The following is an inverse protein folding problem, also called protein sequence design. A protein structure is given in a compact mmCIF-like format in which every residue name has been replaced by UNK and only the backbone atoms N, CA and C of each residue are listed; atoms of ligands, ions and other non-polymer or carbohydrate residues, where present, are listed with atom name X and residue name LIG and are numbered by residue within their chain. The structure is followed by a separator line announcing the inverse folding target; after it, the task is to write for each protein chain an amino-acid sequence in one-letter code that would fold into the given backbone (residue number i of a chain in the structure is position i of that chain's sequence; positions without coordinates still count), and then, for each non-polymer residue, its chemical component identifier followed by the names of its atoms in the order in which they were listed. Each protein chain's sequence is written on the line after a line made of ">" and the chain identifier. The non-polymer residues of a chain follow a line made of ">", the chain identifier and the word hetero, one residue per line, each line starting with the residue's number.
data_IF_656131139061
#
_entry.id   IF_656131139061
#
_cell.length_a   1.000
_cell.length_b   1.000
_cell.length_c   1.000
_cell.angle_alpha   90.00
_cell.angle_beta   90.00
_cell.angle_gamma   90.00
#
_symmetry.space_group_name_H-M   'P 1'
#
loop_
_entity.id
_entity.type
_entity.pdbx_description
1 polymer ?
#
# COMPACT_ATOMS: atom_id res chain seq x y z
N UNK A 1 -0.20 16.92 15.96
CA UNK A 1 -0.33 16.90 14.56
C UNK A 1 0.48 16.16 13.14
N UNK A 2 1.84 16.59 13.79
CA UNK A 2 3.16 16.09 12.91
C UNK A 2 3.25 14.54 12.67
N UNK A 3 2.95 14.10 13.83
CA UNK A 3 2.88 12.63 14.02
C UNK A 3 2.46 11.53 13.18
N UNK A 4 0.88 12.14 12.29
CA UNK A 4 -0.45 12.03 11.26
C UNK A 4 0.00 12.23 10.00
N UNK A 5 1.01 13.33 9.96
CA UNK A 5 1.53 13.83 8.67
C UNK A 5 2.96 12.94 8.38
N UNK A 6 3.65 12.71 9.15
CA UNK A 6 4.82 11.66 9.15
C UNK A 6 4.76 10.07 8.73
N UNK A 7 3.25 9.55 9.39
CA UNK A 7 2.78 8.25 9.49
C UNK A 7 2.08 8.34 7.56
N UNK A 8 1.11 9.26 7.56
CA UNK A 8 0.98 8.85 6.03
C UNK A 8 2.34 9.16 5.01
N UNK A 9 2.76 10.35 4.80
CA UNK A 9 4.48 10.12 4.35
C UNK A 9 4.85 8.56 4.47
N UNK A 10 4.91 8.13 5.15
CA UNK A 10 5.86 6.87 5.18
C UNK A 10 4.75 5.64 4.58
N UNK A 11 3.54 5.60 4.56
CA UNK A 11 2.78 4.91 4.11
C UNK A 11 2.77 4.95 2.84
N UNK A 12 2.56 6.28 2.54
CA UNK A 12 2.38 6.55 0.94
C UNK A 12 3.89 6.11 0.47
N UNK A 13 5.24 6.13 1.04
CA UNK A 13 6.10 5.55 0.35
C UNK A 13 6.31 4.24 0.40
N UNK A 14 6.03 3.38 1.02
CA UNK A 14 5.56 1.66 1.24
C UNK A 14 4.91 1.22 0.22
N UNK A 15 3.65 2.34 -0.41
CA UNK A 15 3.15 1.94 -1.04
C UNK A 15 3.53 1.94 -2.41
N UNK A 16 4.47 3.01 -2.79
CA UNK A 16 4.88 3.44 -3.89
C UNK A 16 6.35 2.43 -4.14
N UNK A 17 6.85 2.08 -3.44
CA UNK A 17 7.82 1.21 -2.88
C UNK A 17 7.27 -0.21 -3.74
N UNK A 18 5.51 -0.46 -2.90
CA UNK A 18 5.15 -1.96 -3.40
C UNK A 18 4.78 -1.63 -4.81
N UNK A 19 4.16 -0.77 -5.71
CA UNK A 19 3.62 -0.73 -7.11
C UNK A 19 5.22 -0.72 -7.77
N UNK A 20 6.42 -0.02 -7.77
CA UNK A 20 7.93 -0.39 -7.90
C UNK A 20 8.24 -1.81 -7.58
N UNK A 21 8.27 -2.60 -6.81
CA UNK A 21 8.60 -3.93 -6.68
C UNK A 21 7.93 -4.78 -7.53
N UNK A 22 6.11 -4.78 -7.81
CA UNK A 22 5.45 -5.69 -8.27
C UNK A 22 5.89 -5.21 -9.77
N UNK A 23 6.15 -4.09 -10.39
CA UNK A 23 6.81 -3.93 -11.79
C UNK A 23 7.91 -4.51 -12.27
N UNK A 24 8.87 -4.40 -11.20
CA UNK A 24 10.68 -5.05 -11.46
C UNK A 24 10.06 -6.90 -11.27
N UNK A 25 9.59 -7.45 -10.69
CA UNK A 25 8.81 -8.66 -10.66
C UNK A 25 8.31 -8.87 -11.76
N UNK A 26 7.36 -8.33 -12.24
CA UNK A 26 6.42 -8.81 -13.34
C UNK A 26 7.49 -8.68 -14.83
N UNK A 27 7.79 -7.99 -14.75
CA UNK A 27 9.08 -7.48 -15.99
C UNK A 27 10.24 -8.97 -15.80
N UNK A 28 10.55 -9.14 -14.92
CA UNK A 28 11.55 -9.96 -14.12
C UNK A 28 11.74 -11.42 -15.10
N UNK A 29 10.05 -11.30 -14.77
CA UNK A 29 9.22 -12.71 -15.68
C UNK A 29 9.09 -12.83 -16.73
N UNK A 30 8.91 -11.77 -17.65
CA UNK A 30 7.99 -11.96 -18.83
C UNK A 30 9.19 -11.59 -19.85
N UNK A 31 10.44 -11.38 -19.92
CA UNK A 31 11.50 -10.72 -20.36
C UNK A 31 11.63 -9.86 -21.28
N UNK A 32 10.73 -8.92 -20.48
CA UNK A 32 10.91 -7.82 -20.62
C UNK A 32 11.83 -6.50 -21.48
N UNK A 33 11.69 -6.17 -22.47
CA UNK A 33 12.86 -4.86 -22.59
C UNK A 33 14.07 -4.16 -21.44
N UNK A 34 15.32 -4.76 -21.42
CA UNK A 34 16.10 -4.31 -20.51
C UNK A 34 16.29 -2.87 -20.28
N UNK A 35 16.66 -2.09 -19.47
CA UNK A 35 16.66 -0.91 -19.04
C UNK A 35 15.71 -0.17 -18.09
N UNK A 36 16.42 1.22 -17.65
CA UNK A 36 15.26 1.78 -16.59
C UNK A 36 14.61 2.60 -17.26
N UNK A 37 14.30 3.11 -18.64
CA UNK A 37 13.30 3.71 -18.95
C UNK A 37 12.34 2.80 -19.38
N UNK A 38 12.04 1.20 -20.02
CA UNK A 38 11.19 0.57 -19.39
C UNK A 38 10.56 0.17 -18.25
N UNK A 39 11.05 0.20 -17.37
CA UNK A 39 10.85 -0.09 -16.09
C UNK A 39 10.11 1.10 -15.56
N UNK A 40 10.28 2.47 -16.18
CA UNK A 40 9.70 3.65 -15.36
C UNK A 40 8.58 3.61 -16.86
N UNK A 41 8.35 3.22 -17.93
CA UNK A 41 7.48 3.20 -18.75
C UNK A 41 6.20 2.21 -18.15
N UNK A 42 6.50 1.05 -18.14
CA UNK A 42 5.66 0.47 -16.98
C UNK A 42 5.17 0.54 -15.61
N UNK A 43 6.21 1.28 -14.76
CA UNK A 43 5.73 1.69 -13.45
C UNK A 43 5.07 2.85 -13.34
N UNK A 44 4.94 4.00 -14.05
CA UNK A 44 4.11 5.36 -13.86
C UNK A 44 2.83 5.35 -14.05
N UNK A 45 2.25 4.33 -14.90
CA UNK A 45 0.98 4.21 -14.36
C UNK A 45 0.09 3.80 -13.10
N UNK A 46 1.16 2.96 -12.89
CA UNK A 46 0.31 2.69 -11.12
C UNK A 46 0.80 3.22 -9.94
N UNK A 47 2.22 3.80 -10.52
CA UNK A 47 2.88 4.83 -9.61
C UNK A 47 1.67 7.06 -9.40
N UNK A 48 1.31 6.46 -10.82
CA UNK A 48 0.24 8.23 -11.49
C UNK A 48 -0.99 8.29 -10.40
N UNK A 49 -1.60 6.60 -10.52
CA UNK A 49 -2.87 6.05 -9.93
C UNK A 49 -2.68 6.19 -8.30
N UNK A 50 -1.95 5.61 -8.00
CA UNK A 50 -1.76 5.53 -6.76
C UNK A 50 -1.23 6.93 -6.00
N UNK A 51 -0.77 7.89 -7.25
CA UNK A 51 -0.50 9.23 -6.25
C UNK A 51 -1.06 9.75 -5.97
N UNK A 52 -2.89 9.72 -7.16
CA UNK A 52 -3.86 10.31 -7.37
C UNK A 52 -4.58 9.74 -6.28
N UNK A 53 -4.96 8.41 -5.90
CA UNK A 53 -5.71 7.63 -4.58
C UNK A 53 -5.39 8.50 -3.39
N UNK A 54 -3.59 8.80 -2.97
CA UNK A 54 -3.42 9.51 -2.26
C UNK A 54 -3.63 11.04 -1.90
N UNK A 55 -3.32 11.50 -2.68
CA UNK A 55 -4.23 12.78 -2.88
C UNK A 55 -5.72 13.10 -2.32
N UNK A 56 -6.87 12.18 -3.11
CA UNK A 56 -8.28 12.46 -2.57
C UNK A 56 -8.04 11.95 -1.06
N UNK A 57 -6.87 11.34 -0.50
CA UNK A 57 -7.11 10.54 0.69
C UNK A 57 -6.84 12.03 1.84
N UNK A 58 -5.86 12.83 1.16
CA UNK A 58 -5.07 13.79 1.99
C UNK A 58 -6.09 14.58 1.81
N UNK A 59 -6.90 15.40 1.11
CA UNK A 59 -7.56 16.18 1.16
C UNK A 59 -8.75 15.74 2.06
N UNK A 60 -9.30 15.04 1.55
CA UNK A 60 -10.49 14.12 2.66
C UNK A 60 -9.87 14.21 4.09
N UNK A 61 -8.49 14.12 4.41
CA UNK A 61 -8.46 13.91 5.89
C UNK A 61 -8.68 12.32 6.28
N UNK A 62 -8.17 11.85 5.34
CA UNK A 62 -9.20 10.50 6.09
C UNK A 62 -8.25 9.78 6.85
N UNK A 63 -7.92 9.02 8.12
CA UNK A 63 -6.88 8.30 8.74
C UNK A 63 -6.48 7.17 8.05
N UNK A 64 -5.59 6.86 8.30
CA UNK A 64 -4.83 5.77 7.62
C UNK A 64 -5.20 4.79 8.34
N UNK A 65 -6.10 3.69 7.78
CA UNK A 65 -6.68 2.59 8.01
C UNK A 65 -6.89 1.37 6.90
N UNK A 66 -6.94 0.02 7.56
CA UNK A 66 -7.02 -0.94 6.54
C UNK A 66 -7.94 -0.85 5.53
N UNK A 67 -9.36 -0.33 5.81
CA UNK A 67 -10.30 0.27 5.24
C UNK A 67 -9.75 1.06 3.89
N UNK A 68 -8.67 2.62 4.23
CA UNK A 68 -8.55 3.14 3.59
C UNK A 68 -7.12 2.51 2.50
N UNK A 69 -6.69 1.40 2.99
CA UNK A 69 -5.48 0.47 1.87
C UNK A 69 -6.81 0.05 1.04
N UNK A 70 -7.62 -0.29 1.47
CA UNK A 70 -8.43 -1.42 0.34
C UNK A 70 -8.58 0.00 -0.33
N UNK A 71 -9.31 1.07 -0.27
CA UNK A 71 -9.93 1.90 -1.49
C UNK A 71 -8.75 2.25 -2.12
N UNK A 72 -7.63 3.07 -1.61
CA UNK A 72 -6.12 3.33 -2.59
C UNK A 72 -5.91 1.55 -3.40
N UNK A 73 -6.02 0.56 -3.42
CA UNK A 73 -5.58 -0.45 -3.47
C UNK A 73 -6.62 -0.45 -5.11
N UNK A 74 -8.13 -0.37 -4.92
CA UNK A 74 -8.72 -0.32 -5.59
C UNK A 74 -8.60 0.34 -7.05
N UNK A 75 -8.26 2.09 -6.31
CA UNK A 75 -8.21 2.81 -7.75
C UNK A 75 -7.05 3.10 -8.13
N UNK A 76 -5.66 2.28 -7.47
CA UNK A 76 -4.59 2.11 -7.94
C UNK A 76 -4.45 1.01 -9.00
N UNK A 77 -5.33 0.06 -8.95
CA UNK A 77 -5.31 -1.24 -10.22
C UNK A 77 -5.87 -0.41 -11.09
N UNK A 78 -7.43 -0.02 -11.34
CA UNK A 78 -8.17 0.41 -11.82
C UNK A 78 -7.79 1.80 -12.78
N UNK A 79 -7.22 2.83 -12.42
CA UNK A 79 -6.57 3.62 -12.98
C UNK A 79 -5.01 3.18 -13.21
N UNK A 80 -4.30 2.42 -12.84
CA UNK A 80 -3.32 1.80 -13.58
C UNK A 80 -3.04 1.43 -14.92
N UNK A 81 -4.55 -0.01 -14.67
CA UNK A 81 -4.81 -0.70 -15.85
C UNK A 81 -5.76 0.39 -16.88
N UNK A 82 -6.03 1.66 -16.63
CA UNK A 82 -6.79 2.46 -17.59
C UNK A 82 -5.82 3.37 -18.13
N UNK A 83 -5.00 3.75 -17.40
CA UNK A 83 -3.86 4.70 -17.88
C UNK A 83 -2.62 3.37 -18.97
N UNK A 84 -2.55 2.35 -18.71
CA UNK A 84 -1.91 1.51 -19.49
C UNK A 84 -2.46 1.45 -20.69
N UNK A 85 -3.80 0.71 -20.90
CA UNK A 85 -4.42 0.80 -22.02
C UNK A 85 -4.80 2.24 -23.08
N UNK A 86 -4.77 3.25 -21.88
CA UNK A 86 -4.86 4.24 -23.00
C UNK A 86 -3.39 4.95 -23.32
N UNK A 87 -2.43 3.89 -23.05
CA UNK A 87 -1.01 4.40 -23.48
C UNK A 87 -0.50 3.13 -24.14
N UNK A 88 -1.22 2.87 -24.97
CA UNK A 88 -1.12 1.22 -25.98
C UNK A 88 -0.21 0.05 -25.06
N UNK A 89 0.02 -0.07 -23.93
CA UNK A 89 0.76 -0.99 -23.18
C UNK A 89 0.07 -2.28 -22.95
N UNK A 90 -1.37 -2.57 -23.26
CA UNK A 90 -1.87 -3.45 -22.99
C UNK A 90 -2.38 -3.62 -21.62
N UNK A 91 -3.14 -4.49 -21.33
CA UNK A 91 -4.13 -5.25 -20.08
C UNK A 91 -4.38 -6.57 -20.15
N UNK A 92 -3.58 -7.53 -20.17
CA UNK A 92 -4.07 -8.94 -20.62
C UNK A 92 -4.91 -9.31 -18.90
N UNK A 93 -6.13 -10.15 -19.26
CA UNK A 93 -6.37 -10.52 -18.18
C UNK A 93 -5.74 -11.31 -17.24
N UNK A 94 -4.83 -11.78 -17.03
CA UNK A 94 -3.42 -12.91 -16.36
C UNK A 94 -3.10 -11.63 -15.60
N UNK A 95 -2.73 -10.63 -16.46
CA UNK A 95 -1.99 -9.21 -15.64
C UNK A 95 -2.91 -8.54 -14.83
N UNK A 96 -4.06 -8.34 -14.91
CA UNK A 96 -5.18 -7.75 -14.08
C UNK A 96 -4.99 -8.42 -13.02
N UNK A 97 -5.24 -9.71 -13.06
CA UNK A 97 -5.58 -10.59 -11.66
C UNK A 97 -4.28 -10.67 -10.73
N UNK A 98 -3.43 -10.80 -11.37
CA UNK A 98 -2.13 -11.14 -10.88
C UNK A 98 -1.46 -9.98 -9.63
N UNK A 99 -1.94 -8.40 -10.88
CA UNK A 99 -1.85 -6.94 -10.24
C UNK A 99 -2.61 -6.22 -9.09
N UNK A 100 -3.62 -6.69 -9.33
CA UNK A 100 -4.89 -7.13 -7.86
C UNK A 100 -4.73 -7.96 -6.86
N UNK A 101 -3.98 -9.11 -6.91
CA UNK A 101 -3.90 -9.99 -5.91
C UNK A 101 -2.74 -9.51 -5.29
N UNK A 102 -1.78 -8.91 -5.74
CA UNK A 102 -0.29 -8.93 -5.39
C UNK A 102 0.11 -7.52 -4.93
N UNK A 103 -0.57 -6.61 -5.55
CA UNK A 103 -0.93 -5.07 -4.85
C UNK A 103 -1.67 -4.61 -3.66
N UNK A 104 -2.79 -5.70 -3.90
CA UNK A 104 -3.90 -6.28 -2.64
C UNK A 104 -3.25 -6.63 -1.06
N UNK A 105 -2.35 -7.66 -1.63
CA UNK A 105 -1.75 -8.20 -0.76
C UNK A 105 -0.71 -7.30 0.12
N UNK A 106 0.27 -6.15 -0.79
CA UNK A 106 1.21 -5.71 -0.23
C UNK A 106 0.73 -4.18 0.17
N UNK A 107 -0.78 -3.46 -0.44
CA UNK A 107 -1.05 -2.70 0.45
C UNK A 107 -2.17 -3.04 1.37
N UNK A 108 -2.37 -3.76 1.50
CA UNK A 108 -3.60 -4.09 2.61
C UNK A 108 -2.76 -4.90 3.96
N UNK A 109 -1.82 -5.81 3.12
CA UNK A 109 -0.97 -6.71 4.12
C UNK A 109 -0.24 -6.04 5.60
N UNK A 110 0.41 -4.73 4.41
CA UNK A 110 1.14 -4.11 5.81
C UNK A 110 0.51 -3.27 6.64
N UNK A 111 -0.46 -2.94 6.27
CA UNK A 111 -1.29 -2.34 7.33
C UNK A 111 -2.29 -2.92 8.10
N UNK A 112 -2.58 -4.74 7.77
CA UNK A 112 -3.00 -5.31 8.73
C UNK A 112 -1.84 -5.44 9.63
N UNK A 113 -0.73 -5.87 9.67
CA UNK A 113 0.51 -6.04 10.29
C UNK A 113 0.66 -5.38 11.06
N UNK A 114 0.43 -3.78 10.75
CA UNK A 114 1.03 -2.66 11.75
C UNK A 114 -0.18 -2.65 12.47
N UNK A 115 -1.42 -2.91 12.21
CA UNK A 115 -2.94 -2.62 12.79
C UNK A 115 -2.58 -3.94 14.25
N UNK A 116 -1.91 -5.09 13.72
CA UNK A 116 -1.85 -5.98 15.04
C UNK A 116 -0.95 -5.91 15.51
N UNK A 117 0.07 -5.26 15.12
CA UNK A 117 1.45 -4.65 16.05
C UNK A 117 0.72 -4.18 17.53
N UNK A 118 -0.10 -2.98 16.72
CA UNK A 118 -0.72 -1.90 17.54
C UNK A 118 -1.83 -2.45 18.69
N UNK A 119 -2.28 -3.32 17.94
CA UNK A 119 -3.48 -4.43 19.10
C UNK A 119 -2.62 -4.95 20.02
N UNK A 120 -1.56 -5.67 19.69
CA UNK A 120 -0.99 -6.31 20.57
C UNK A 120 -0.16 -5.65 22.00
N UNK A 121 0.42 -4.61 21.24
CA UNK A 121 1.02 -3.39 22.29
C UNK A 121 0.41 -3.13 23.25
N UNK A 122 -0.89 -2.87 22.76
CA UNK A 122 -1.78 -2.11 23.69
C UNK A 122 -2.07 -2.84 24.87
N UNK A 123 -2.46 -4.73 24.50
CA UNK A 123 -2.82 -5.43 25.57
C UNK A 123 -1.43 -5.35 26.11
N UNK A 124 -0.60 -5.65 25.88
CA UNK A 124 0.61 -5.90 26.71
C UNK A 124 0.69 -4.70 27.76
N UNK A 125 0.62 -3.52 27.78
CA UNK A 125 0.36 -2.30 28.44
C UNK A 125 -0.75 -2.68 29.16
N UNK A 126 -1.99 -3.24 28.80
CA UNK A 126 -2.72 -3.25 29.82
C UNK A 126 -2.63 -4.60 30.95
N UNK A 127 -2.22 -5.58 30.35
CA UNK A 127 -1.55 -6.45 31.42
C UNK A 127 -0.31 -6.47 32.11
N UNK A 128 0.48 -5.14 31.51
CA UNK A 128 1.68 -4.90 32.86
C UNK A 128 1.16 -3.80 33.97
N UNK A 129 -0.24 -2.95 34.09
CA UNK A 129 -0.74 -1.88 34.32
C UNK A 129 -1.80 -2.88 35.40
N UNK A 130 -2.32 -3.94 35.42
CA UNK A 130 -3.01 -4.70 36.13
C UNK A 130 -2.38 -5.60 37.01
N UNK A 131 -1.34 -5.89 36.69
CA UNK A 131 -0.12 -6.76 37.89
C UNK A 131 0.37 -5.89 38.40
N UNK A 132 0.92 -4.47 38.00
CA UNK A 132 0.98 -3.60 38.98
C UNK A 132 -0.25 -2.89 40.26
N UNK A 133 -1.29 -2.67 39.49
CA UNK A 133 -2.47 -2.60 40.65
C UNK A 133 -2.58 -3.77 41.83
N UNK A 134 -2.66 -4.88 41.23
CA UNK A 134 -2.55 -6.17 42.15
C UNK A 134 -1.31 -6.30 42.87
N UNK A 135 -0.71 -5.77 42.92
CA UNK A 135 1.12 -5.69 43.65
C UNK A 135 0.67 -4.73 44.94
N UNK A 136 0.18 -3.52 44.43
CA UNK A 136 0.22 -2.24 45.35
C UNK A 136 -0.92 -2.10 46.59
N UNK A 137 -2.14 -3.24 45.97
CA UNK A 137 -2.90 -3.39 46.98
C UNK A 137 -3.55 -5.07 47.24
N UNK A 138 -2.60 -5.68 48.25
CA UNK A 138 -2.62 -6.83 48.94
C UNK A 138 -4.32 -7.23 49.98
#
# INVERSE_FOLDING_TARGET
>A
MSTSLGYSARAFGFDLAATLLFVIVGRATHQETPGILGLLIAWWPFAAALTAAWLVVAVLRRPVSVGQGVWIWVVTVTGGMLLRAASGQGTAVPFIIVATLVLGLLFVGWRAIDALIRRRRRSLAASAESRRTTERYP
#
